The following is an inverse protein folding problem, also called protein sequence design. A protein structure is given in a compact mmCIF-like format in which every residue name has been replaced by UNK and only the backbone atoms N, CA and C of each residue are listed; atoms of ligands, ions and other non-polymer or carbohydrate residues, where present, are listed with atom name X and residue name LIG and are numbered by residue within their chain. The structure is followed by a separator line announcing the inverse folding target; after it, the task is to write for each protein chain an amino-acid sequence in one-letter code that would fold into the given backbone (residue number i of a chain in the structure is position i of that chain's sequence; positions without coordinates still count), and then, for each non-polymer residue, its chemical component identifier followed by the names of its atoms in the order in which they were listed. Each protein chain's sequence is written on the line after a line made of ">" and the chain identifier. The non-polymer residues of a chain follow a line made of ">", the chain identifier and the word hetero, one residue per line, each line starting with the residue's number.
data_IF_792013492585
#
_entry.id   IF_792013492585
#
_cell.length_a   1.000
_cell.length_b   1.000
_cell.length_c   1.000
_cell.angle_alpha   90.00
_cell.angle_beta   90.00
_cell.angle_gamma   90.00
#
_symmetry.space_group_name_H-M   'P 1'
#
loop_
_entity.id
_entity.type
_entity.pdbx_description
1 polymer ?
#
# COMPACT_ATOMS: atom_id res chain seq x y z
N UNK A 1 11.12 0.95 -10.37
CA UNK A 1 9.35 0.84 -9.64
C UNK A 1 8.92 2.23 -10.70
N UNK A 2 7.76 2.21 -10.43
CA UNK A 2 6.87 2.75 -10.81
C UNK A 2 5.64 4.00 -9.87
N UNK A 3 5.37 4.67 -9.02
CA UNK A 3 4.90 5.54 -8.60
C UNK A 3 3.09 5.08 -8.90
N UNK A 4 2.36 4.81 -7.98
CA UNK A 4 1.02 4.54 -7.93
C UNK A 4 0.00 4.97 -7.27
N UNK A 5 -1.23 5.35 -7.69
CA UNK A 5 -1.68 5.90 -6.52
C UNK A 5 -3.17 5.35 -6.44
N UNK A 6 -3.49 4.19 -5.36
CA UNK A 6 -4.99 4.14 -5.03
C UNK A 6 -6.15 4.62 -4.90
N UNK A 7 -7.32 4.90 -4.88
CA UNK A 7 -7.82 5.75 -4.28
C UNK A 7 -9.51 4.91 -4.61
N UNK A 8 -10.52 4.97 -3.80
CA UNK A 8 -11.35 4.47 -4.00
C UNK A 8 -12.61 5.65 -3.61
N UNK A 9 -13.02 5.80 -5.03
CA UNK A 9 -14.24 7.48 -5.33
C UNK A 9 -15.77 7.07 -4.76
N UNK A 10 -15.93 5.43 -4.69
CA UNK A 10 -16.91 4.45 -4.63
C UNK A 10 -17.82 4.81 -2.92
N UNK A 11 -18.83 4.36 -2.79
CA UNK A 11 -19.42 4.49 -1.30
C UNK A 11 -19.40 3.22 -0.90
N UNK A 12 -18.82 2.27 -1.20
CA UNK A 12 -18.62 1.15 -0.82
C UNK A 12 -17.32 1.04 -0.26
N UNK A 13 -16.83 -0.07 0.74
CA UNK A 13 -15.92 -0.45 1.49
C UNK A 13 -15.01 -1.19 0.40
N UNK A 14 -13.66 -0.40 0.07
CA UNK A 14 -12.58 -1.39 -0.79
C UNK A 14 -12.20 -2.68 0.30
N UNK A 15 -11.83 -3.55 -0.05
CA UNK A 15 -10.85 -4.61 0.37
C UNK A 15 -9.87 -4.56 -0.61
N UNK A 16 -8.41 -4.36 -0.05
CA UNK A 16 -7.24 -4.34 -0.75
C UNK A 16 -6.38 -5.52 -0.50
N UNK A 17 -5.98 -6.39 -1.07
CA UNK A 17 -5.37 -7.56 -1.11
C UNK A 17 -4.22 -7.65 -1.80
N UNK A 18 -2.52 -7.50 -0.90
CA UNK A 18 -1.22 -7.02 -1.27
C UNK A 18 -1.05 -8.93 -1.29
N UNK A 19 -0.13 -8.87 -2.31
CA UNK A 19 0.53 -10.78 -2.41
C UNK A 19 1.99 -10.50 -2.95
N UNK A 20 2.80 -10.65 -1.84
CA UNK A 20 3.85 -10.81 -1.71
C UNK A 20 4.42 -11.77 -2.19
N UNK A 21 5.80 -12.04 -3.22
CA UNK A 21 6.24 -13.07 -3.45
C UNK A 21 7.83 -13.07 -3.55
N UNK A 22 8.39 -14.05 -3.32
CA UNK A 22 10.23 -13.88 -2.96
C UNK A 22 10.23 -14.51 -1.49
N UNK A 23 11.78 -14.45 -1.30
CA UNK A 23 12.27 -14.10 0.01
C UNK A 23 12.13 -13.70 1.00
N UNK A 24 12.58 -12.68 0.40
CA UNK A 24 12.27 -11.06 0.71
C UNK A 24 10.93 -10.39 1.48
N UNK A 25 10.37 -9.77 2.43
CA UNK A 25 9.05 -9.49 2.63
C UNK A 25 9.44 -8.72 3.82
N UNK A 26 10.58 -7.84 3.32
CA UNK A 26 10.78 -6.71 4.42
C UNK A 26 9.74 -5.69 4.21
N UNK A 27 9.12 -4.85 4.96
CA UNK A 27 8.80 -3.48 4.62
C UNK A 27 9.03 -2.45 4.32
N UNK A 28 10.81 -2.08 4.19
CA UNK A 28 11.69 -1.53 3.57
C UNK A 28 11.73 -1.18 1.88
N UNK A 29 11.20 -2.65 1.29
CA UNK A 29 10.62 -2.58 -0.09
C UNK A 29 9.75 -1.88 -0.74
N UNK A 30 8.54 -1.32 0.36
CA UNK A 30 7.32 -0.65 -0.12
C UNK A 30 7.23 0.70 0.69
N UNK A 31 8.06 1.41 -0.23
CA UNK A 31 8.06 2.74 -0.42
C UNK A 31 6.44 3.65 -0.43
N UNK A 32 6.09 4.20 1.27
CA UNK A 32 4.59 4.86 1.14
C UNK A 32 4.84 6.34 1.12
N UNK A 33 4.46 6.48 0.20
CA UNK A 33 4.80 8.27 0.10
C UNK A 33 3.77 9.26 0.65
N UNK A 34 2.68 9.19 0.57
CA UNK A 34 1.43 9.45 1.13
C UNK A 34 0.87 8.80 2.65
N UNK A 35 1.42 8.76 3.84
CA UNK A 35 0.73 8.07 4.89
C UNK A 35 -0.32 9.03 5.47
N UNK A 36 -1.12 9.54 4.74
CA UNK A 36 -1.94 10.16 5.69
C UNK A 36 -2.88 9.48 6.76
N UNK A 37 -3.23 8.41 6.67
CA UNK A 37 -3.52 7.54 8.41
C UNK A 37 -2.64 7.26 8.98
N UNK A 38 -1.53 7.82 9.69
CA UNK A 38 -0.27 7.94 10.21
C UNK A 38 0.04 6.40 10.53
N UNK A 39 0.34 5.40 9.99
CA UNK A 39 0.49 3.96 9.93
C UNK A 39 2.23 3.75 10.56
N UNK A 40 2.63 5.13 10.19
CA UNK A 40 4.34 4.65 10.19
C UNK A 40 4.70 5.36 11.67
N UNK A 41 5.02 4.04 12.59
CA UNK A 41 5.86 4.27 13.62
C UNK A 41 7.12 3.70 13.43
#
# INVERSE_FOLDING_TARGET
>A
GHKHRLANPGRIPLELIEVQSGAYLGEDDIVRYEDVYGRGK
#
